data_IF_218440349380
#
_entry.id   IF_218440349380
#
_cell.length_a   1.000
_cell.length_b   1.000
_cell.length_c   1.000
_cell.angle_alpha   90.00
_cell.angle_beta   90.00
_cell.angle_gamma   90.00
#
_symmetry.space_group_name_H-M   'P 1'
#
loop_
_entity.id
_entity.type
_entity.pdbx_description
1 polymer ?
#
# COMPACT_ATOMS: atom_id res chain seq x y z
N UNK A 1 -3.78 -11.04 10.53
CA UNK A 1 -3.73 -9.67 10.23
C UNK A 1 -3.76 -8.79 11.45
N UNK A 2 -3.78 -7.37 10.80
CA UNK A 2 -3.98 -6.33 11.92
C UNK A 2 -5.49 -5.29 11.16
N UNK A 3 -5.90 -4.86 12.14
CA UNK A 3 -7.07 -4.18 11.95
C UNK A 3 -6.99 -2.82 10.61
N UNK A 4 -7.85 -2.63 9.57
CA UNK A 4 -8.85 -2.77 10.15
C UNK A 4 -9.23 -4.79 9.26
N UNK A 5 -8.30 -4.69 8.74
CA UNK A 5 -8.48 -6.49 7.92
C UNK A 5 -9.16 -7.67 8.87
N UNK A 6 -9.81 -7.91 8.10
CA UNK A 6 -11.15 -9.25 8.97
C UNK A 6 -10.47 -10.67 8.54
N UNK A 7 -9.89 -11.11 7.59
CA UNK A 7 -9.33 -11.99 6.61
C UNK A 7 -7.76 -12.04 6.60
N UNK A 8 -7.34 -13.29 6.44
CA UNK A 8 -5.59 -13.24 5.77
C UNK A 8 -5.98 -14.58 4.62
N UNK A 9 -5.07 -14.25 3.95
CA UNK A 9 -5.26 -15.11 2.43
C UNK A 9 -4.00 -15.98 2.61
N UNK A 10 -3.35 -16.46 3.44
CA UNK A 10 -2.30 -17.19 3.68
C UNK A 10 -2.44 -18.03 5.03
N UNK A 11 -1.99 -19.09 5.30
CA UNK A 11 -2.04 -19.79 7.13
C UNK A 11 -0.19 -19.53 6.71
N UNK A 12 0.45 -18.91 6.84
CA UNK A 12 1.65 -18.12 6.79
C UNK A 12 1.71 -17.19 8.08
N UNK A 13 2.17 -17.51 9.50
CA UNK A 13 2.18 -16.92 9.96
C UNK A 13 3.70 -16.18 10.61
N UNK A 14 4.56 -16.37 10.33
CA UNK A 14 6.09 -16.05 10.20
C UNK A 14 6.01 -14.35 10.37
N UNK A 15 6.43 -13.88 11.49
CA UNK A 15 6.23 -12.35 11.58
C UNK A 15 7.66 -11.66 10.33
N UNK A 16 8.31 -11.93 9.79
CA UNK A 16 9.10 -11.25 9.26
C UNK A 16 8.31 -10.85 7.79
N UNK A 17 7.16 -11.67 7.38
CA UNK A 17 6.45 -11.19 6.70
C UNK A 17 5.17 -9.68 7.04
N UNK A 18 4.81 -8.96 6.13
CA UNK A 18 3.78 -7.81 6.81
C UNK A 18 2.09 -8.54 6.68
N UNK A 19 1.72 -8.30 7.71
CA UNK A 19 0.05 -8.50 8.21
C UNK A 19 -0.63 -8.20 7.18
N UNK A 20 -1.84 -8.76 6.45
CA UNK A 20 -2.90 -8.61 6.36
C UNK A 20 -3.55 -7.26 7.01
N UNK A 21 -3.84 -6.28 6.36
CA UNK A 21 -4.39 -4.95 6.82
C UNK A 21 -3.51 -3.83 7.05
N UNK A 22 -1.90 -4.53 6.86
CA UNK A 22 -0.98 -3.03 7.04
C UNK A 22 -1.42 -2.10 6.08
N UNK A 23 -0.78 -1.11 6.53
CA UNK A 23 -1.09 0.04 5.39
C UNK A 23 0.91 0.33 5.54
N UNK A 24 0.89 0.69 4.02
CA UNK A 24 2.03 1.30 3.70
C UNK A 24 2.63 2.92 3.61
N UNK A 25 3.18 3.68 3.47
CA UNK A 25 3.33 4.80 3.04
C UNK A 25 4.66 5.24 2.57
N UNK A 26 4.75 5.68 1.25
CA UNK A 26 6.01 5.90 -0.05
C UNK A 26 6.95 7.11 1.48
N UNK A 27 8.11 6.62 1.33
CA UNK A 27 8.70 7.96 1.90
C UNK A 27 8.81 9.22 1.55
N UNK A 28 7.96 10.49 1.91
CA UNK A 28 8.06 11.53 1.51
C UNK A 28 9.60 12.47 0.42
N UNK A 29 10.69 11.36 0.89
CA UNK A 29 12.20 11.65 0.26
C UNK A 29 12.25 10.62 -1.04
N UNK A 30 11.91 9.94 -1.43
CA UNK A 30 11.46 9.20 -2.48
C UNK A 30 11.53 9.81 -4.03
N UNK A 31 12.77 10.20 -4.20
CA UNK A 31 12.71 10.71 -5.82
C UNK A 31 11.61 10.33 -7.07
N UNK A 32 10.83 11.25 -7.46
CA UNK A 32 9.88 11.09 -8.52
C UNK A 32 10.64 12.00 -9.51
N UNK A 33 11.71 12.56 -9.78
CA UNK A 33 12.12 13.56 -10.84
C UNK A 33 11.89 12.38 -11.87
N UNK A 34 12.48 10.92 -12.27
CA UNK A 34 12.18 10.26 -13.06
C UNK A 34 11.97 9.45 -13.81
N UNK A 35 10.55 9.71 -13.08
CA UNK A 35 9.26 8.85 -13.37
C UNK A 35 8.53 9.98 -14.21
N UNK A 36 7.40 9.25 -15.47
CA UNK A 36 6.32 9.88 -16.32
C UNK A 36 5.45 10.87 -14.97
N UNK A 37 4.70 11.55 -16.08
CA UNK A 37 3.84 12.05 -15.18
C UNK A 37 2.14 11.42 -14.39
N UNK A 38 1.97 10.38 -15.44
CA UNK A 38 0.88 9.12 -14.74
C UNK A 38 1.77 8.43 -13.62
N UNK A 39 2.91 7.93 -13.68
CA UNK A 39 2.91 7.48 -12.63
C UNK A 39 3.75 8.36 -10.97
N UNK A 40 4.43 9.73 -11.72
CA UNK A 40 4.34 11.00 -10.93
C UNK A 40 2.64 10.49 -10.20
N UNK A 41 1.61 10.82 -10.63
CA UNK A 41 0.32 11.13 -9.76
C UNK A 41 0.39 10.01 -8.86
N UNK A 42 0.64 8.73 -9.58
CA UNK A 42 0.18 7.30 -8.75
C UNK A 42 1.45 7.44 -6.99
N UNK A 43 2.66 7.86 -7.62
CA UNK A 43 3.61 8.13 -6.45
C UNK A 43 3.21 9.15 -5.48
N UNK A 44 2.75 9.89 -5.79
CA UNK A 44 2.44 11.31 -5.18
C UNK A 44 1.38 11.21 -4.56
N UNK A 45 -0.23 10.08 -4.80
CA UNK A 45 -0.71 9.70 -4.02
C UNK A 45 0.14 8.38 -2.78
N UNK A 46 0.71 7.61 -3.63
CA UNK A 46 1.36 6.38 -2.24
C UNK A 46 1.99 7.69 -0.98
N UNK A 47 2.43 8.60 -1.06
CA UNK A 47 3.13 9.66 -0.10
C UNK A 47 1.60 10.21 0.36
N UNK A 48 0.90 10.52 -0.35
CA UNK A 48 -0.12 11.27 0.03
C UNK A 48 -0.92 10.14 1.02
N UNK A 49 -1.50 9.54 0.62
CA UNK A 49 -2.68 8.78 1.22
C UNK A 49 -2.20 7.07 1.60
N UNK A 50 -1.01 6.57 1.01
CA UNK A 50 -0.42 5.26 1.38
C UNK A 50 -1.02 3.81 0.36
N UNK A 51 -0.60 2.99 0.89
CA UNK A 51 -1.12 1.52 0.31
C UNK A 51 -1.72 0.77 1.37
N UNK A 52 -2.29 -0.32 1.46
CA UNK A 52 -2.67 -0.67 1.91
C UNK A 52 -2.75 -2.61 1.27
N UNK A 53 -1.87 -3.91 2.07
CA UNK A 53 -1.86 -4.78 2.08
C UNK A 53 -3.28 -6.13 2.35
N UNK A 54 -3.62 -5.96 0.81
CA UNK A 54 -5.30 -6.59 0.56
C UNK A 54 -5.07 -7.82 0.26
N UNK A 55 -4.12 -8.61 -0.39
CA UNK A 55 -3.99 -10.02 -0.68
C UNK A 55 -2.92 -9.98 -1.22
N UNK A 56 -2.42 -11.14 -1.61
CA UNK A 56 -1.00 -12.35 -1.89
C UNK A 56 -0.78 -12.07 -2.86
N UNK A 57 0.11 -12.28 -3.32
CA UNK A 57 0.89 -11.49 -4.33
C UNK A 57 2.42 -11.87 -4.95
N UNK A 58 2.93 -11.51 -5.98
CA UNK A 58 4.13 -10.90 -6.18
C UNK A 58 4.92 -10.18 -4.73
N UNK A 59 5.97 -9.98 -4.38
CA UNK A 59 6.20 -8.41 -3.54
C UNK A 59 5.90 -7.77 -4.42
N UNK A 60 5.33 -6.62 -3.58
CA UNK A 60 5.50 -5.14 -3.90
C UNK A 60 4.16 -4.88 -4.99
N UNK A 61 3.63 -5.88 -5.37
CA UNK A 61 2.86 -5.96 -6.42
C UNK A 61 1.78 -4.98 -6.38
N UNK A 62 1.57 -3.75 -7.40
CA UNK A 62 0.41 -2.97 -7.18
C UNK A 62 -0.78 -3.57 -8.37
N UNK A 63 -1.71 -3.96 -7.02
CA UNK A 63 -2.92 -3.79 -8.40
C UNK A 63 -3.96 -2.64 -8.41
N UNK A 64 -4.94 -2.68 -9.23
CA UNK A 64 -5.75 -1.47 -9.46
C UNK A 64 -7.09 -1.97 -10.58
N UNK A 65 -7.96 -1.39 -10.24
CA UNK A 65 -9.03 -1.16 -11.47
C UNK A 65 -8.39 -1.03 -12.87
N UNK A 66 -8.69 -1.90 -13.49
CA UNK A 66 -8.33 -1.97 -15.52
C UNK A 66 -9.08 -0.68 -15.59
N UNK A 67 -8.16 0.39 -16.63
CA UNK A 67 -9.04 1.45 -17.06
C UNK A 67 -8.34 1.95 -18.39
N UNK A 68 -9.36 1.86 -19.70
CA UNK A 68 -8.75 2.44 -20.93
C UNK A 68 -7.96 3.74 -20.88
N UNK A 69 -8.05 4.87 -20.04
CA UNK A 69 -6.95 5.84 -19.83
C UNK A 69 -5.65 5.38 -19.13
N UNK A 70 -5.24 4.15 -18.98
CA UNK A 70 -3.89 3.74 -17.95
C UNK A 70 -3.38 3.27 -19.27
N UNK A 71 -2.01 3.93 -19.29
CA UNK A 71 -1.13 3.29 -20.57
C UNK A 71 -0.17 2.29 -19.28
N UNK A 72 -0.05 1.12 -19.91
CA UNK A 72 0.31 -0.21 -19.07
C UNK A 72 1.90 0.09 -19.25
N UNK A 73 2.62 0.64 -20.34
CA UNK A 73 3.81 0.90 -20.62
C UNK A 73 4.46 1.13 -19.33
N UNK A 74 4.00 2.66 -19.24
CA UNK A 74 4.15 4.31 -18.06
C UNK A 74 4.13 3.17 -16.63
N UNK A 75 2.84 2.32 -16.49
CA UNK A 75 2.84 1.61 -15.37
C UNK A 75 3.70 1.36 -14.54
N UNK A 76 4.56 0.34 -15.62
CA UNK A 76 6.08 -0.76 -15.11
C UNK A 76 6.90 0.35 -14.67
N UNK A 77 7.14 1.93 -14.74
CA UNK A 77 7.65 2.23 -13.98
C UNK A 77 7.87 1.91 -12.74
N UNK A 78 6.38 1.53 -12.06
CA UNK A 78 6.35 1.41 -10.83
C UNK A 78 7.20 0.15 -10.08
N UNK A 79 7.55 -0.67 -11.38
CA UNK A 79 8.19 -1.81 -10.62
C UNK A 79 9.29 -1.81 -9.96
N UNK A 80 10.06 -0.87 -9.68
CA UNK A 80 11.30 -0.25 -8.94
C UNK A 80 11.24 -0.25 -7.43
N UNK A 81 10.13 0.26 -7.44
CA UNK A 81 9.78 0.00 -6.04
C UNK A 81 9.68 -1.20 -5.42
N UNK A 82 10.72 -0.97 -3.93
CA UNK A 82 11.18 -1.81 -2.95
C UNK A 82 10.52 -1.86 -1.84
N UNK A 83 10.11 -2.58 -0.57
CA UNK A 83 9.73 -2.50 0.31
C UNK A 83 10.26 -1.57 1.62
N UNK A 84 11.76 -0.98 0.94
CA UNK A 84 12.73 -0.27 1.70
C UNK A 84 12.26 1.09 1.66
N UNK A 85 11.39 1.81 0.31
CA UNK A 85 11.02 2.40 -0.16
C UNK A 85 9.95 3.09 0.49
N UNK A 86 9.22 1.83 1.69
CA UNK A 86 8.39 2.23 2.50
C UNK A 86 8.31 2.20 3.89
N UNK A 87 7.54 3.36 4.46
CA UNK A 87 7.20 2.70 5.97
C UNK A 87 5.97 1.99 6.15
N UNK A 88 6.22 1.11 7.12
CA UNK A 88 4.86 0.48 8.39
C UNK A 88 3.93 1.72 8.97
N UNK A 89 3.07 1.71 8.46
CA UNK A 89 2.23 3.08 9.03
C UNK A 89 1.55 2.15 10.23
N UNK A 90 1.34 3.02 11.54
CA UNK A 90 1.37 2.30 12.96
C UNK A 90 -0.54 2.85 12.72
N UNK A 91 -1.19 1.83 12.78
CA UNK A 91 -3.13 2.40 12.82
C UNK A 91 -3.57 2.29 14.06
N UNK A 92 -2.79 2.07 14.82
CA UNK A 92 -3.86 1.76 16.32
C UNK A 92 -4.65 3.23 16.88
N UNK A 93 -4.17 4.24 16.96
CA UNK A 93 -4.95 5.54 17.00
C UNK A 93 -6.01 5.35 16.40
N UNK A 94 -6.21 4.74 14.70
CA UNK A 94 -7.39 5.20 14.91
C UNK A 94 -8.45 3.99 14.23
N UNK A 95 -8.32 3.13 15.32
CA UNK A 95 -9.06 1.79 15.85
C UNK A 95 -10.19 2.47 16.77
N UNK A 96 -11.62 2.68 16.71
CA UNK A 96 -12.34 2.68 17.65
C UNK A 96 -12.74 1.37 18.27
N UNK A 97 -12.81 0.33 17.83
CA UNK A 97 -13.03 -0.61 18.35
C UNK A 97 -12.61 -2.20 17.36
N UNK A 98 -11.73 -3.38 17.77
CA UNK A 98 -11.07 -3.91 16.33
C UNK A 98 -11.97 -4.84 15.96
N UNK A 99 -13.66 -4.58 16.17
CA UNK A 99 -14.60 -5.40 15.52
C UNK A 99 -15.18 -4.45 14.91
N UNK A 100 -14.92 -3.20 14.92
CA UNK A 100 -15.98 -2.07 14.05
C UNK A 100 -16.05 -1.62 12.54
N UNK A 101 -14.59 -1.94 12.51
CA UNK A 101 -14.25 -1.04 11.00
C UNK A 101 -14.62 0.15 11.38
N UNK A 102 -14.65 1.01 12.25
CA UNK A 102 -14.76 2.26 12.31
C UNK A 102 -13.56 3.00 12.82
N UNK A 103 -13.27 4.45 12.14
CA UNK A 103 -12.02 4.96 12.25
C UNK A 103 -12.47 5.92 13.38
N UNK A 104 -11.37 6.53 14.35
CA UNK A 104 -11.80 7.87 15.37
C UNK A 104 -11.68 9.17 14.49
N UNK A 105 -12.58 9.52 14.70
CA UNK A 105 -12.87 11.13 14.05
C UNK A 105 -11.35 11.78 14.73
N UNK A 106 -10.85 12.97 13.49
CA UNK A 106 -10.15 13.60 13.93
C UNK A 106 -9.80 14.32 14.72
#
# INVERSE_FOLDING_TARGET
HVWPARHDASSNTDPSYPPMGQRFRLEAAFDTSGFSWEARVILEAMKTYGLILADNGSPWYLSGAPDERWDNDVLHELDVLQGSDFEAVDVSSLMVDPDSAAVAAP
#
